data_IF_633551322623
#
_entry.id   IF_633551322623
#
_cell.length_a   1.000
_cell.length_b   1.000
_cell.length_c   1.000
_cell.angle_alpha   90.00
_cell.angle_beta   90.00
_cell.angle_gamma   90.00
#
_symmetry.space_group_name_H-M   'P 1'
#
loop_
_entity.id
_entity.type
_entity.pdbx_description
1 polymer ?
#
# COMPACT_ATOMS: atom_id res chain seq x y z
N UNK A 1 9.04 37.10 9.46
CA UNK A 1 8.37 36.37 8.89
C UNK A 1 8.52 35.01 9.01
N UNK A 2 8.11 33.93 9.44
CA UNK A 2 8.62 32.45 9.68
C UNK A 2 8.34 32.05 8.40
N UNK A 3 9.30 31.81 7.67
CA UNK A 3 9.21 30.73 6.32
C UNK A 3 8.31 29.56 6.98
N UNK A 4 6.76 29.48 6.61
CA UNK A 4 6.19 27.93 6.74
C UNK A 4 6.81 27.22 5.90
N UNK A 5 7.79 26.48 5.67
CA UNK A 5 8.23 25.34 4.40
C UNK A 5 6.43 25.42 4.92
N UNK A 6 5.73 24.43 3.39
CA UNK A 6 4.83 24.07 3.03
C UNK A 6 5.31 22.37 3.22
N UNK A 7 4.26 21.47 3.66
CA UNK A 7 4.39 20.47 3.96
C UNK A 7 4.47 19.88 2.54
N UNK A 8 5.75 18.83 2.82
CA UNK A 8 5.92 17.74 1.42
C UNK A 8 5.45 16.22 1.69
N UNK A 9 4.62 16.12 1.70
CA UNK A 9 4.33 14.30 1.25
C UNK A 9 5.15 13.51 0.65
N UNK A 10 5.43 12.33 0.36
CA UNK A 10 5.94 11.14 -0.52
C UNK A 10 5.15 10.30 -0.46
N UNK A 11 4.65 9.97 -1.24
CA UNK A 11 4.10 8.47 -1.80
C UNK A 11 4.74 7.34 -2.03
N UNK A 12 5.47 6.25 -1.57
CA UNK A 12 6.46 5.18 -1.91
C UNK A 12 5.78 4.29 -2.63
N UNK A 13 5.57 3.51 -3.53
CA UNK A 13 4.78 2.81 -4.53
C UNK A 13 5.52 1.54 -5.00
N UNK A 14 4.73 0.49 -4.48
CA UNK A 14 5.37 -0.85 -4.81
C UNK A 14 3.99 -1.60 -5.87
N UNK A 15 3.93 -2.23 -6.88
CA UNK A 15 3.49 -3.40 -7.77
C UNK A 15 3.21 -4.29 -6.86
N UNK A 16 2.43 -4.63 -6.35
CA UNK A 16 2.13 -6.20 -5.81
C UNK A 16 2.11 -7.49 -7.02
N UNK A 17 3.29 -7.80 -6.83
CA UNK A 17 2.72 -9.03 -7.82
C UNK A 17 3.09 -8.92 -8.56
N UNK A 18 4.11 -7.80 -8.74
CA UNK A 18 4.38 -7.68 -10.28
C UNK A 18 5.29 -8.50 -10.88
N UNK A 19 6.24 -9.46 -10.29
CA UNK A 19 6.95 -10.59 -10.82
C UNK A 19 6.62 -11.93 -11.19
N UNK A 20 5.20 -11.89 -11.04
CA UNK A 20 3.96 -12.61 -11.38
C UNK A 20 4.05 -12.50 -12.68
N UNK A 21 3.13 -11.16 -12.94
CA UNK A 21 3.07 -10.78 -14.41
C UNK A 21 4.59 -10.96 -15.43
N UNK A 22 5.37 -10.77 -14.77
CA UNK A 22 6.67 -10.98 -15.94
C UNK A 22 6.83 -12.33 -15.93
N UNK A 23 6.72 -13.57 -14.74
CA UNK A 23 6.79 -14.94 -15.39
C UNK A 23 5.67 -15.83 -15.83
N UNK A 24 4.60 -14.94 -15.96
CA UNK A 24 3.28 -15.67 -16.72
C UNK A 24 3.63 -14.50 -18.62
N UNK A 25 3.77 -13.54 -18.27
CA UNK A 25 3.72 -12.92 -19.99
C UNK A 25 4.96 -12.71 -20.47
N UNK A 26 6.08 -12.73 -19.59
CA UNK A 26 7.24 -12.20 -19.91
C UNK A 26 8.06 -10.77 -19.93
N UNK A 27 8.94 -11.19 -19.34
CA UNK A 27 9.97 -9.15 -19.45
C UNK A 27 9.52 -8.47 -20.08
N UNK A 28 9.51 -8.33 -21.72
CA UNK A 28 8.33 -7.62 -22.85
C UNK A 28 7.10 -6.84 -22.64
N UNK A 29 6.14 -7.80 -21.84
CA UNK A 29 4.86 -7.56 -21.40
C UNK A 29 5.24 -6.83 -20.15
N UNK A 30 5.60 -7.15 -19.40
CA UNK A 30 5.70 -6.50 -18.22
C UNK A 30 6.39 -4.97 -18.15
N UNK A 31 7.32 -4.74 -19.11
CA UNK A 31 7.58 -3.47 -19.55
C UNK A 31 6.84 -2.68 -19.98
N UNK A 32 5.66 -2.67 -20.79
CA UNK A 32 4.86 -2.37 -21.55
C UNK A 32 3.71 -1.99 -20.44
N UNK A 33 3.69 -2.89 -19.49
CA UNK A 33 3.12 -2.72 -18.15
C UNK A 33 3.31 -1.32 -17.62
N UNK A 34 4.76 -1.53 -17.27
CA UNK A 34 5.79 -0.53 -16.32
C UNK A 34 5.00 1.15 -17.35
N UNK A 35 5.38 0.75 -18.37
CA UNK A 35 5.19 2.13 -19.30
C UNK A 35 3.60 3.05 -18.91
N UNK A 36 3.23 1.98 -19.27
CA UNK A 36 1.34 2.31 -19.20
C UNK A 36 1.09 2.93 -17.69
N UNK A 37 1.88 2.44 -16.96
CA UNK A 37 1.25 2.84 -15.24
C UNK A 37 2.42 4.39 -15.35
N UNK A 38 3.46 4.58 -16.30
CA UNK A 38 4.08 5.84 -15.71
C UNK A 38 3.21 6.72 -16.45
N UNK A 39 2.90 6.09 -18.16
CA UNK A 39 1.81 7.54 -18.16
C UNK A 39 0.86 7.71 -17.55
N UNK A 40 0.08 6.68 -17.00
CA UNK A 40 -1.00 7.05 -15.66
C UNK A 40 -0.24 7.75 -14.73
N UNK A 41 0.33 7.72 -14.08
CA UNK A 41 1.01 8.31 -12.56
C UNK A 41 1.19 9.74 -13.23
N UNK A 42 2.15 10.00 -14.57
CA UNK A 42 2.07 11.28 -15.05
C UNK A 42 0.79 12.40 -15.64
N UNK A 43 0.04 11.73 -15.75
CA UNK A 43 -1.23 11.90 -16.30
C UNK A 43 -2.28 12.08 -15.24
N UNK A 44 -2.20 12.01 -14.07
CA UNK A 44 -2.68 11.76 -12.76
C UNK A 44 -1.94 13.05 -12.02
N UNK A 45 -0.92 13.25 -11.21
CA UNK A 45 -0.06 13.89 -11.08
C UNK A 45 0.00 15.50 -11.65
N UNK A 46 0.11 15.42 -12.66
CA UNK A 46 -0.53 16.93 -13.89
C UNK A 46 0.56 17.83 -13.41
N UNK A 47 0.34 18.79 -12.86
CA UNK A 47 1.53 20.19 -13.30
C UNK A 47 1.25 19.84 -11.41
N UNK A 48 0.75 19.66 -10.76
CA UNK A 48 0.80 20.10 -9.10
C UNK A 48 2.04 19.42 -8.56
N UNK A 49 2.33 17.97 -9.03
CA UNK A 49 2.82 17.03 -8.41
C UNK A 49 3.88 16.47 -9.15
N UNK A 50 4.89 15.54 -8.59
CA UNK A 50 5.81 14.71 -9.73
C UNK A 50 5.87 13.56 -9.32
N UNK A 51 5.76 13.05 -10.35
CA UNK A 51 5.59 11.19 -10.39
C UNK A 51 6.76 10.71 -11.10
N UNK A 52 8.06 10.09 -10.65
CA UNK A 52 8.74 9.55 -11.06
C UNK A 52 9.00 7.99 -10.38
N UNK A 53 9.55 6.83 -11.69
CA UNK A 53 9.89 5.90 -11.56
C UNK A 53 11.26 5.94 -10.23
N UNK A 54 11.17 5.71 -9.24
CA UNK A 54 12.57 5.98 -8.10
C UNK A 54 13.52 4.74 -8.87
N UNK A 55 14.79 5.61 -8.66
CA UNK A 55 16.29 4.73 -9.29
C UNK A 55 15.92 3.49 -9.99
N UNK A 56 15.26 3.12 -10.92
CA UNK A 56 15.34 2.40 -11.86
C UNK A 56 15.65 0.82 -11.66
N UNK A 57 14.90 0.14 -11.50
CA UNK A 57 14.70 -1.12 -11.85
C UNK A 57 13.42 -1.56 -11.05
N UNK A 58 12.05 -2.40 -11.83
CA UNK A 58 11.27 -2.91 -11.50
C UNK A 58 10.04 -2.00 -11.60
N UNK A 59 9.31 -2.18 -9.82
CA UNK A 59 7.87 -2.01 -9.82
C UNK A 59 7.93 -1.01 -9.13
N UNK A 60 8.70 -0.30 -8.70
CA UNK A 60 8.70 1.00 -7.53
C UNK A 60 8.73 2.26 -8.27
N UNK A 61 7.42 2.98 -7.68
CA UNK A 61 7.33 4.40 -8.12
C UNK A 61 7.25 5.42 -6.86
N UNK A 62 7.82 6.73 -7.16
CA UNK A 62 7.59 7.81 -6.27
C UNK A 62 6.76 8.93 -6.27
N UNK A 63 5.70 9.19 -5.68
CA UNK A 63 5.05 10.31 -6.26
C UNK A 63 4.94 11.68 -4.77
N UNK A 64 5.39 12.60 -5.26
CA UNK A 64 6.19 13.54 -4.44
C UNK A 64 4.73 14.81 -4.67
N UNK A 65 4.36 15.03 -3.77
CA UNK A 65 2.86 16.07 -3.18
C UNK A 65 3.42 17.32 -1.87
N UNK A 66 4.29 18.23 -3.23
CA UNK A 66 3.91 19.71 -1.94
C UNK A 66 2.76 20.27 -1.76
N UNK A 67 3.41 20.86 -0.65
CA UNK A 67 1.59 21.52 -0.03
C UNK A 67 0.50 20.77 0.59
N UNK A 68 0.52 19.38 0.22
CA UNK A 68 -0.17 18.44 1.17
C UNK A 68 0.67 17.73 2.43
N UNK A 69 -0.10 18.06 3.29
CA UNK A 69 0.20 17.55 4.61
C UNK A 69 0.04 15.87 4.67
N UNK A 70 -0.07 15.36 5.43
CA UNK A 70 0.07 13.63 5.57
C UNK A 70 -1.31 12.94 5.27
N UNK A 71 -2.68 13.68 6.27
CA UNK A 71 -3.54 12.95 5.84
C UNK A 71 -4.06 13.62 4.33
N UNK A 72 -4.04 14.64 3.79
CA UNK A 72 -4.34 14.84 2.58
C UNK A 72 -3.24 13.91 1.53
N UNK A 73 -2.59 13.38 1.52
CA UNK A 73 -1.38 12.58 0.70
C UNK A 73 -2.40 11.67 0.95
N UNK A 74 -2.75 11.27 2.17
CA UNK A 74 -3.20 9.66 2.09
C UNK A 74 -4.51 9.76 0.97
N UNK A 75 -5.42 10.91 1.39
CA UNK A 75 -6.44 10.96 0.16
C UNK A 75 -6.44 10.69 -1.11
N UNK A 76 -5.14 11.38 -1.59
CA UNK A 76 -4.90 11.13 -2.76
C UNK A 76 -4.35 10.36 -3.25
N UNK A 77 -3.46 9.63 -2.63
CA UNK A 77 -2.91 7.70 -2.87
C UNK A 77 -3.87 6.98 -2.62
N UNK A 78 -4.91 7.17 -1.67
CA UNK A 78 -5.94 6.31 -1.92
C UNK A 78 -6.86 6.25 -3.32
N UNK A 79 -7.24 7.69 -3.63
CA UNK A 79 -7.81 8.01 -5.24
C UNK A 79 -6.53 7.60 -6.32
N UNK A 80 -5.32 7.99 -6.35
CA UNK A 80 -4.66 7.21 -7.24
C UNK A 80 -4.52 5.43 -6.73
N UNK A 81 -4.63 4.99 -6.01
CA UNK A 81 -4.78 3.24 -6.22
C UNK A 81 -5.75 2.97 -6.25
N UNK A 82 -7.22 3.51 -6.48
CA UNK A 82 -8.40 3.39 -7.08
C UNK A 82 -8.66 3.25 -8.41
N UNK A 83 -7.96 4.57 -9.46
CA UNK A 83 -7.80 5.09 -10.53
C UNK A 83 -6.45 3.62 -10.91
N UNK A 84 -5.68 3.37 -10.28
CA UNK A 84 -4.95 1.94 -10.62
C UNK A 84 -5.22 0.73 -11.03
N UNK A 85 -6.14 0.60 -10.20
CA UNK A 85 -7.06 -0.33 -10.14
C UNK A 85 -7.81 -0.54 -11.49
N UNK A 86 -8.53 0.52 -11.53
CA UNK A 86 -9.13 1.21 -13.07
C UNK A 86 -8.63 1.04 -13.99
N UNK A 87 -7.23 1.20 -14.36
CA UNK A 87 -6.49 1.13 -15.18
C UNK A 87 -6.51 -0.11 -16.05
N UNK A 88 -6.27 -1.08 -15.85
CA UNK A 88 -6.41 -2.61 -16.29
C UNK A 88 -5.44 -2.60 -17.36
N UNK A 89 -4.06 -2.23 -17.18
CA UNK A 89 -2.84 -2.44 -18.52
C UNK A 89 -2.68 -3.58 -19.07
N UNK A 90 -3.18 -3.65 -20.09
CA UNK A 90 -3.27 -4.49 -21.10
C UNK A 90 -4.01 -5.87 -20.90
N UNK A 91 -5.01 -5.54 -19.82
CA UNK A 91 -6.13 -6.44 -19.13
C UNK A 91 -6.02 -6.94 -17.74
N UNK A 92 -4.69 -6.86 -17.41
CA UNK A 92 -4.29 -7.51 -16.11
C UNK A 92 -4.36 -6.14 -15.12
N UNK A 93 -5.57 -6.39 -13.78
CA UNK A 93 -5.32 -5.82 -12.86
C UNK A 93 -4.24 -6.01 -11.88
N UNK A 94 -3.50 -4.24 -11.88
CA UNK A 94 -2.14 -3.89 -11.19
C UNK A 94 -3.10 -3.37 -9.90
N UNK A 95 -2.52 -4.28 -8.79
CA UNK A 95 -2.65 -3.92 -7.33
C UNK A 95 -1.57 -3.04 -7.01
N UNK A 96 -1.08 -2.07 -5.87
CA UNK A 96 -0.28 -1.63 -5.30
C UNK A 96 -0.06 -1.41 -3.72
N UNK A 97 1.11 -1.79 -2.93
CA UNK A 97 1.15 -1.13 -2.08
C UNK A 97 1.56 0.28 -1.60
N UNK A 98 1.54 1.45 -0.86
CA UNK A 98 1.66 2.63 -0.94
C UNK A 98 2.24 2.81 0.47
N UNK A 99 3.06 3.68 1.10
CA UNK A 99 3.69 3.98 2.34
C UNK A 99 3.41 5.71 2.40
N UNK A 100 3.52 6.45 3.34
CA UNK A 100 3.52 7.79 2.90
C UNK A 100 4.32 8.33 4.04
N UNK A 101 4.66 9.16 4.33
CA UNK A 101 5.64 10.44 4.85
C UNK A 101 6.12 11.49 4.11
N UNK A 102 5.46 12.79 5.45
CA UNK A 102 5.58 14.22 5.29
C UNK A 102 6.61 14.80 5.69
N UNK A 103 7.25 15.74 5.21
CA UNK A 103 8.21 16.79 5.90
C UNK A 103 7.30 18.11 6.11
N UNK A 104 7.72 18.72 7.31
CA UNK A 104 8.95 18.29 8.42
C UNK A 104 8.56 16.99 9.25
N UNK A 105 6.97 16.51 9.49
CA UNK A 105 6.59 16.04 10.57
C UNK A 105 6.98 14.48 10.57
N UNK A 106 7.66 13.84 9.44
CA UNK A 106 8.32 12.75 9.67
C UNK A 106 9.99 12.38 9.53
N UNK A 107 9.89 13.56 9.29
CA UNK A 107 12.31 14.12 8.87
C UNK A 107 12.45 15.45 9.03
N UNK A 108 13.54 15.27 8.74
CA UNK A 108 14.86 16.70 8.49
C UNK A 108 15.03 16.77 7.09
N UNK A 109 15.21 15.84 6.51
CA UNK A 109 15.53 15.86 4.84
C UNK A 109 14.79 14.72 4.24
N UNK A 110 14.72 15.18 2.73
CA UNK A 110 14.16 14.25 1.73
C UNK A 110 14.51 13.15 1.71
N UNK A 111 15.68 12.29 2.18
CA UNK A 111 16.40 11.20 2.07
C UNK A 111 15.41 10.57 3.29
N UNK A 112 15.38 11.18 4.75
CA UNK A 112 14.89 10.19 5.65
C UNK A 112 13.30 9.89 5.57
N UNK A 113 12.68 11.12 4.76
CA UNK A 113 11.26 10.83 4.25
C UNK A 113 11.24 10.03 4.03
N UNK A 114 11.94 9.43 2.35
CA UNK A 114 11.63 8.75 1.35
C UNK A 114 11.27 7.20 1.95
N UNK A 115 12.94 7.07 2.76
CA UNK A 115 13.10 5.83 3.79
C UNK A 115 11.85 5.45 4.26
N UNK A 116 10.74 6.74 5.45
CA UNK A 116 10.27 6.30 6.31
C UNK A 116 8.68 5.95 5.72
N UNK A 117 8.13 6.13 4.37
CA UNK A 117 7.30 5.97 2.96
C UNK A 117 8.12 4.68 3.06
N UNK A 118 9.12 4.47 2.29
CA UNK A 118 9.68 2.45 2.13
C UNK A 118 9.16 2.07 3.27
N UNK A 119 8.99 2.44 4.32
CA UNK A 119 9.51 1.63 5.62
C UNK A 119 6.86 1.29 5.92
N UNK A 120 6.61 2.48 5.21
CA UNK A 120 5.27 2.36 5.25
C UNK A 120 4.79 1.91 4.15
N UNK A 121 5.20 1.53 3.41
CA UNK A 121 4.93 0.38 2.36
C UNK A 121 5.44 -0.95 2.35
N UNK A 122 6.19 -1.23 2.91
CA UNK A 122 6.58 -2.66 3.80
C UNK A 122 5.36 -2.97 4.53
N UNK A 123 4.94 -2.15 5.21
CA UNK A 123 3.93 -2.42 6.08
C UNK A 123 2.71 -2.91 5.18
N UNK A 124 2.31 -2.34 4.55
CA UNK A 124 1.08 -1.99 3.24
C UNK A 124 1.35 -3.38 2.85
N UNK A 125 2.18 -4.05 2.05
CA UNK A 125 2.85 -4.99 1.89
C UNK A 125 2.44 -6.61 2.81
N UNK A 126 2.97 -6.34 4.03
CA UNK A 126 2.90 -7.29 5.65
C UNK A 126 1.47 -7.40 5.61
N UNK A 127 0.22 -6.19 5.20
CA UNK A 127 -0.59 -6.23 5.77
C UNK A 127 -2.16 -6.75 4.49
N UNK A 128 -1.38 -7.39 3.60
CA UNK A 128 -1.52 -7.55 2.40
C UNK A 128 -1.50 -7.27 1.41
N UNK A 129 -0.73 -6.33 0.97
CA UNK A 129 -1.02 -5.13 -0.04
C UNK A 129 -2.02 -4.40 -0.22
N UNK A 130 -2.36 -3.77 -1.60
CA UNK A 130 -3.64 -3.44 -2.28
C UNK A 130 -4.13 -1.94 -1.41
N UNK A 131 -3.41 -1.69 -0.70
CA UNK A 131 -3.86 -0.01 0.19
C UNK A 131 -2.36 0.61 0.59
N UNK A 132 -3.13 1.95 1.00
CA UNK A 132 -2.12 2.88 1.46
C UNK A 132 -1.72 3.04 3.35
N UNK A 133 -0.54 2.87 3.53
CA UNK A 133 -0.02 3.41 5.03
C UNK A 133 0.18 4.34 5.27
N UNK A 134 0.29 5.53 6.31
CA UNK A 134 1.18 6.89 6.69
C UNK A 134 2.13 6.35 8.01
N UNK A 135 2.89 6.32 7.48
CA UNK A 135 4.21 6.43 8.74
C UNK A 135 4.19 6.68 9.92
N UNK A 136 4.12 6.09 10.93
CA UNK A 136 3.50 6.20 12.02
C UNK A 136 2.26 5.58 12.55
N UNK A 137 1.76 5.20 11.58
CA UNK A 137 -0.25 4.82 11.45
C UNK A 137 0.25 2.56 11.23
N UNK A 138 0.21 2.04 12.46
CA UNK A 138 -0.11 0.38 12.04
C UNK A 138 -1.99 0.28 11.94
N UNK A 139 -1.63 -0.14 10.56
CA UNK A 139 -3.19 -0.88 10.33
C UNK A 139 -3.86 -1.63 11.63
N UNK A 140 -4.57 -1.77 12.26
CA UNK A 140 -5.29 -2.61 13.30
C UNK A 140 -5.22 -4.01 12.41
N UNK A 141 -4.88 -4.73 13.81
CA UNK A 141 -4.42 -6.04 13.92
C UNK A 141 -5.70 -6.73 12.73
N UNK A 142 -5.63 -7.68 12.08
CA UNK A 142 -6.46 -7.89 11.25
C UNK A 142 -6.80 -9.01 11.65
N UNK A 143 -8.30 -9.03 13.04
CA UNK A 143 -8.81 -10.12 13.73
C UNK A 143 -9.31 -10.84 12.84
N UNK A 144 -8.83 -12.20 12.44
CA UNK A 144 -9.38 -13.36 11.40
C UNK A 144 -10.25 -14.10 12.89
N UNK A 145 -11.70 -13.98 12.37
CA UNK A 145 -12.86 -15.00 13.48
C UNK A 145 -12.30 -16.56 12.83
N UNK A 146 -11.69 -16.94 13.04
CA UNK A 146 -11.47 -19.01 12.99
C UNK A 146 -12.86 -19.18 13.96
N UNK A 147 -13.75 -20.14 12.96
CA UNK A 147 -14.39 -21.38 13.32
C UNK A 147 -14.09 -22.46 13.05
N UNK A 148 -14.03 -23.64 14.00
CA UNK A 148 -13.92 -24.68 14.34
C UNK A 148 -14.64 -25.66 14.76
N UNK A 149 -15.10 -27.26 14.75
CA UNK A 149 -15.57 -27.81 15.09
C UNK A 149 -14.34 -28.73 15.88
N UNK A 150 -13.74 -28.81 15.60
CA UNK A 150 -12.47 -29.93 16.44
C UNK A 150 -11.16 -29.34 16.46
N UNK A 151 -10.43 -29.42 17.61
CA UNK A 151 -9.06 -28.90 17.61
C UNK A 151 -8.42 -28.65 16.68
N UNK A 152 -7.40 -27.78 16.44
CA UNK A 152 -6.58 -27.78 15.40
C UNK A 152 -5.59 -26.82 15.39
N UNK A 153 -4.05 -27.42 15.11
CA UNK A 153 -2.89 -26.18 15.65
C UNK A 153 -2.99 -25.35 13.93
N UNK A 154 -3.13 -24.60 14.54
CA UNK A 154 -2.84 -23.44 13.16
C UNK A 154 -1.43 -22.28 13.71
N UNK A 155 -0.62 -22.42 12.61
CA UNK A 155 0.32 -21.48 13.08
C UNK A 155 -0.02 -20.29 12.24
N UNK A 156 0.16 -18.78 12.97
CA UNK A 156 0.00 -17.90 12.29
C UNK A 156 1.01 -17.05 12.45
N UNK A 157 1.25 -16.11 11.31
CA UNK A 157 2.30 -15.20 11.44
C UNK A 157 1.88 -13.87 12.24
N UNK A 158 0.31 -13.56 11.99
CA UNK A 158 -0.04 -12.66 12.95
C UNK A 158 -1.20 -12.81 13.94
N UNK A 159 -1.40 -11.83 14.70
CA UNK A 159 -2.33 -12.01 16.06
C UNK A 159 -4.04 -12.22 15.34
N UNK A 160 -3.78 -13.27 15.98
CA UNK A 160 -5.34 -14.00 15.89
C UNK A 160 -6.07 -14.34 17.06
N UNK A 161 -7.70 -13.83 17.05
CA UNK A 161 -8.16 -14.07 17.57
C UNK A 161 -9.70 -14.96 17.72
N UNK A 162 -8.93 -16.22 18.55
CA UNK A 162 -9.66 -17.91 18.34
C UNK A 162 -10.78 -17.90 19.01
N UNK A 163 -12.08 -18.15 18.57
CA UNK A 163 -13.14 -18.79 19.14
C UNK A 163 -13.95 -19.96 19.28
N UNK A 164 -13.40 -21.34 20.60
CA UNK A 164 -13.99 -22.59 20.66
C UNK A 164 -15.70 -22.18 20.78
N UNK A 165 -16.09 -22.81 19.77
CA UNK A 165 -17.46 -23.03 19.77
C UNK A 165 -17.57 -23.75 21.03
N UNK A 166 -18.35 -23.44 21.90
CA UNK A 166 -19.24 -24.97 23.13
C UNK A 166 -20.23 -24.94 23.35
N UNK A 167 -21.24 -26.00 22.82
CA UNK A 167 -23.01 -26.06 22.65
C UNK A 167 -22.82 -26.24 23.85
N UNK A 168 -24.09 -25.37 24.57
CA UNK A 168 -24.69 -25.29 25.48
C UNK A 168 -25.81 -25.27 25.59
N UNK A 169 -26.36 -25.78 24.96
CA UNK A 169 -27.77 -26.75 24.64
C UNK A 169 -27.44 -27.43 25.56
N UNK A 170 -29.25 -27.19 26.50
CA UNK A 170 -29.34 -28.04 27.83
C UNK A 170 -29.63 -29.53 27.61
N UNK A 171 -29.12 -30.08 27.77
CA UNK A 171 -30.02 -31.42 27.53
C UNK A 171 -31.16 -32.02 27.89
N UNK A 172 -32.32 -32.04 27.39
CA UNK A 172 -33.64 -31.83 28.12
C UNK A 172 -33.02 -33.16 28.44
N UNK A 173 -33.53 -33.45 29.86
CA UNK A 173 -33.73 -34.75 30.75
C UNK A 173 -35.22 -34.90 30.55
N UNK A 174 -35.66 -36.52 29.76
CA UNK A 174 -36.06 -36.88 29.77
C UNK A 174 -37.01 -38.30 30.85
#
# INVERSE_FOLDING_TARGET
MVDVSEDVSYGFIDLDGFSEINNEHGHAFGDNVLDRIVEFGQEFAGSEWDFNREYGQGDEFLLVLPGEDKGSAVDVLEDFLDELRALQPKGEVVAASIGVATLPDDGVDEDEVVEKADLAMLNAEQWGGDGVIAYGEEKPTKVIEVWFEESMLIEVDDLVTIHKWIDDSPQSEH
#
